data_IF_544858727832
#
_entry.id   IF_544858727832
#
_cell.length_a   1.000
_cell.length_b   1.000
_cell.length_c   1.000
_cell.angle_alpha   90.00
_cell.angle_beta   90.00
_cell.angle_gamma   90.00
#
_symmetry.space_group_name_H-M   'P 1'
#
loop_
_entity.id
_entity.type
_entity.pdbx_description
1 polymer ?
#
# COMPACT_ATOMS: atom_id res chain seq x y z
N UNK A 1 -5.79 -22.16 17.95
CA UNK A 1 -4.85 -21.06 18.12
C UNK A 1 -4.18 -21.28 18.87
N UNK A 2 -2.51 -20.72 18.53
CA UNK A 2 -1.25 -21.55 19.31
C UNK A 2 -1.01 -20.13 19.67
N UNK A 3 -0.28 -20.09 20.96
CA UNK A 3 0.32 -19.16 21.51
C UNK A 3 1.71 -18.70 20.06
N UNK A 4 1.85 -17.61 20.50
CA UNK A 4 2.84 -16.26 19.19
C UNK A 4 4.48 -17.06 19.21
N UNK A 5 4.87 -17.47 20.67
CA UNK A 5 6.39 -18.27 20.90
C UNK A 5 6.13 -19.88 20.65
N UNK A 6 4.83 -20.34 20.79
CA UNK A 6 4.89 -21.76 20.11
C UNK A 6 5.21 -21.56 18.68
N UNK A 7 4.23 -20.36 17.89
CA UNK A 7 4.08 -20.53 16.33
C UNK A 7 5.71 -20.23 15.92
N UNK A 8 6.30 -18.92 16.65
CA UNK A 8 7.63 -18.85 16.32
C UNK A 8 8.70 -20.37 16.37
N UNK A 9 8.51 -20.58 17.36
CA UNK A 9 9.46 -21.82 17.90
C UNK A 9 9.49 -22.52 16.25
N UNK A 10 8.29 -22.99 16.07
CA UNK A 10 8.06 -23.97 14.55
C UNK A 10 8.34 -23.73 13.42
N UNK A 11 8.82 -22.31 12.96
CA UNK A 11 8.77 -21.61 12.02
C UNK A 11 10.07 -20.40 11.68
N UNK A 12 10.96 -21.27 10.52
CA UNK A 12 12.68 -20.42 9.72
C UNK A 12 12.05 -18.56 9.28
N UNK A 13 10.39 -18.57 8.75
CA UNK A 13 10.44 -17.18 8.30
C UNK A 13 8.85 -17.12 9.06
N UNK A 14 9.08 -15.53 9.82
CA UNK A 14 8.02 -15.45 10.50
C UNK A 14 7.30 -13.86 10.10
N UNK A 15 6.03 -14.05 9.76
CA UNK A 15 5.52 -12.17 9.51
C UNK A 15 4.79 -11.85 10.46
N UNK A 16 5.34 -10.80 11.27
CA UNK A 16 4.41 -9.62 11.91
C UNK A 16 3.84 -8.96 11.39
N UNK A 17 1.89 -9.20 11.48
CA UNK A 17 1.39 -8.32 10.54
C UNK A 17 0.33 -7.78 11.29
N UNK A 18 0.75 -7.56 12.38
CA UNK A 18 0.15 -6.67 13.52
C UNK A 18 -0.48 -5.65 12.90
N UNK A 19 -1.35 -4.82 13.91
CA UNK A 19 -0.97 -3.07 13.49
C UNK A 19 0.49 -2.56 13.69
N UNK A 20 0.55 -1.00 12.93
CA UNK A 20 2.37 -0.93 12.96
C UNK A 20 2.61 -0.56 14.19
N UNK A 21 1.42 -0.05 15.00
CA UNK A 21 1.85 0.13 16.40
C UNK A 21 2.45 -0.72 17.83
N UNK A 22 1.91 -2.21 17.08
CA UNK A 22 2.49 -3.06 17.49
C UNK A 22 3.39 -4.12 17.54
N UNK A 23 4.08 -3.70 16.14
CA UNK A 23 4.70 -4.69 15.73
C UNK A 23 6.17 -4.65 16.48
N UNK A 24 6.50 -3.36 17.02
CA UNK A 24 8.09 -3.13 18.07
C UNK A 24 7.58 -4.22 19.54
N UNK A 25 6.43 -4.15 19.79
CA UNK A 25 5.94 -4.99 21.34
C UNK A 25 5.91 -6.17 20.91
N UNK A 26 4.95 -6.74 20.06
CA UNK A 26 5.21 -8.05 19.88
C UNK A 26 6.63 -8.89 19.55
N UNK A 27 7.41 -7.99 18.36
CA UNK A 27 8.90 -8.23 18.42
C UNK A 27 9.48 -8.93 19.97
N UNK A 28 9.23 -7.62 20.81
CA UNK A 28 10.55 -7.60 21.92
C UNK A 28 9.82 -8.27 22.93
N UNK A 29 8.33 -9.29 22.84
CA UNK A 29 7.53 -10.10 23.60
C UNK A 29 8.27 -11.55 23.34
N UNK A 30 8.87 -11.94 22.31
CA UNK A 30 9.09 -13.16 21.99
C UNK A 30 10.79 -13.34 21.89
N UNK A 31 10.88 -14.75 22.27
CA UNK A 31 12.67 -15.23 21.42
C UNK A 31 12.79 -15.60 20.59
N UNK A 32 13.69 -14.85 19.94
CA UNK A 32 14.12 -15.07 18.35
C UNK A 32 15.81 -16.30 18.28
N UNK A 33 15.51 -16.81 17.09
CA UNK A 33 16.96 -17.60 17.07
C UNK A 33 17.75 -17.08 15.82
N UNK A 34 18.82 -17.16 15.27
CA UNK A 34 20.03 -16.71 14.82
C UNK A 34 19.40 -17.35 13.12
N UNK A 35 18.86 -18.64 13.12
CA UNK A 35 18.25 -19.30 12.25
C UNK A 35 17.14 -18.72 11.30
N UNK A 36 16.53 -17.82 12.42
CA UNK A 36 14.98 -16.95 11.61
C UNK A 36 14.94 -15.71 11.11
N UNK A 37 14.18 -15.22 10.17
CA UNK A 37 14.11 -14.36 9.25
C UNK A 37 12.50 -14.03 9.96
N UNK A 38 12.89 -12.70 10.56
CA UNK A 38 11.76 -11.80 10.66
C UNK A 38 11.33 -10.78 10.24
N UNK A 39 9.83 -10.32 9.60
CA UNK A 39 9.08 -9.64 8.41
C UNK A 39 8.33 -9.52 9.05
N UNK A 40 8.00 -7.75 8.74
CA UNK A 40 6.60 -7.22 8.94
C UNK A 40 6.09 -6.37 7.64
N UNK A 41 4.89 -6.31 7.39
CA UNK A 41 4.20 -5.79 6.22
C UNK A 41 4.07 -4.21 6.10
N UNK A 42 4.80 -3.93 7.21
CA UNK A 42 4.28 -2.17 6.80
C UNK A 42 4.47 -1.16 6.16
N UNK A 43 3.96 -0.35 4.97
CA UNK A 43 4.30 0.10 4.30
C UNK A 43 5.54 1.60 4.74
N UNK A 44 5.19 1.82 5.66
CA UNK A 44 5.62 3.19 6.54
C UNK A 44 6.75 3.12 7.05
N UNK A 45 6.88 1.60 7.82
CA UNK A 45 7.94 1.69 9.04
C UNK A 45 9.26 0.65 8.31
N UNK A 46 9.95 1.33 9.36
CA UNK A 46 11.74 0.79 8.61
C UNK A 46 12.48 -0.52 9.19
N UNK A 47 12.58 -1.60 9.13
CA UNK A 47 13.26 -2.44 9.67
C UNK A 47 13.27 -2.31 11.62
N UNK A 48 13.60 -0.83 11.74
CA UNK A 48 13.66 -0.82 12.87
C UNK A 48 13.02 -0.91 14.62
N UNK A 49 11.44 -1.47 14.33
CA UNK A 49 10.56 -2.10 15.04
C UNK A 49 10.86 -3.41 15.27
N UNK A 50 11.65 -4.24 14.29
CA UNK A 50 12.38 -5.41 14.37
C UNK A 50 13.58 -5.88 15.11
N UNK A 51 14.12 -4.67 15.09
CA UNK A 51 15.34 -4.33 16.22
C UNK A 51 15.73 -5.87 17.48
N UNK A 52 14.35 -5.57 18.17
CA UNK A 52 14.34 -6.61 19.20
C UNK A 52 14.84 -7.84 18.76
N UNK A 53 14.74 -8.87 17.87
CA UNK A 53 15.02 -9.96 17.15
C UNK A 53 16.20 -9.92 16.11
N UNK A 54 16.68 -8.89 15.93
CA UNK A 54 18.00 -8.71 14.81
C UNK A 54 19.13 -8.92 16.28
N UNK A 55 18.92 -8.54 17.26
CA UNK A 55 19.87 -8.15 18.30
C UNK A 55 19.92 -9.63 19.08
N UNK A 56 19.41 -10.81 18.89
CA UNK A 56 19.04 -11.86 19.23
C UNK A 56 20.08 -12.73 17.83
N UNK A 57 20.21 -12.20 16.51
CA UNK A 57 20.65 -12.62 15.71
C UNK A 57 19.89 -13.08 14.32
N UNK A 58 18.73 -13.30 14.96
CA UNK A 58 17.39 -12.86 13.26
C UNK A 58 17.59 -12.15 12.36
N UNK A 59 17.33 -12.66 11.03
CA UNK A 59 17.89 -11.96 9.67
C UNK A 59 16.12 -10.65 9.88
N UNK A 60 16.14 -9.85 9.78
CA UNK A 60 15.10 -8.54 9.78
C UNK A 60 14.69 -8.41 8.44
N UNK A 61 13.63 -8.09 8.48
CA UNK A 61 13.28 -7.22 6.86
C UNK A 61 11.67 -6.92 7.06
N UNK A 62 11.47 -5.97 6.03
CA UNK A 62 10.19 -5.80 5.49
C UNK A 62 9.37 -6.03 4.45
N UNK A 63 8.19 -6.70 3.70
CA UNK A 63 7.79 -6.90 2.77
C UNK A 63 6.40 -6.19 2.65
N UNK A 64 6.18 -4.88 2.11
CA UNK A 64 5.20 -4.46 1.67
C UNK A 64 4.63 -4.35 0.60
N UNK A 65 3.07 -5.44 0.74
CA UNK A 65 2.78 -5.31 -0.68
C UNK A 65 2.04 -3.74 -1.45
N UNK A 66 2.24 -3.84 -2.52
CA UNK A 66 1.54 -2.32 -2.85
C UNK A 66 0.22 -2.41 -3.41
N UNK A 67 -0.20 -2.58 -2.55
CA UNK A 67 -1.85 -3.12 -2.81
C UNK A 67 -3.02 -2.45 -1.64
N UNK A 68 -4.22 -2.79 -2.02
CA UNK A 68 -5.59 -2.52 -1.28
C UNK A 68 -5.94 -3.73 -1.00
N UNK A 69 -6.31 -3.88 0.41
CA UNK A 69 -7.34 -5.15 0.45
C UNK A 69 -8.30 -4.98 0.94
N UNK A 70 -9.86 -4.86 0.63
CA UNK A 70 -11.25 -5.30 0.82
C UNK A 70 -11.24 -5.21 1.96
N UNK A 71 -12.30 -5.19 2.82
CA UNK A 71 -12.87 -5.44 4.31
C UNK A 71 -13.40 -7.01 4.30
N UNK A 72 -13.52 -7.24 2.68
CA UNK A 72 -14.81 -8.59 2.14
C UNK A 72 -13.88 -9.99 2.14
N UNK A 73 -12.80 -9.80 2.66
CA UNK A 73 -11.45 -10.84 2.78
C UNK A 73 -11.78 -11.23 1.56
N UNK A 74 -11.64 -11.30 0.68
CA UNK A 74 -11.98 -11.66 -0.89
C UNK A 74 -10.36 -12.21 -1.41
N UNK A 75 -9.90 -12.69 -1.42
CA UNK A 75 -8.50 -13.00 -1.81
C UNK A 75 -8.12 -12.53 -3.12
N UNK A 76 -7.46 -11.24 -3.11
CA UNK A 76 -7.08 -10.77 -3.61
C UNK A 76 -5.73 -11.37 -4.61
N UNK A 77 -5.56 -11.67 -5.75
CA UNK A 77 -4.78 -12.02 -6.72
C UNK A 77 -3.58 -11.23 -6.75
N UNK A 78 -2.11 -11.14 -5.77
CA UNK A 78 -0.90 -11.28 -5.96
C UNK A 78 -0.44 -10.94 -7.05
N UNK A 79 -1.06 -11.51 -8.41
CA UNK A 79 -0.25 -11.34 -9.14
C UNK A 79 -0.07 -9.73 -9.95
N UNK A 80 1.17 -9.58 -10.84
CA UNK A 80 1.45 -8.30 -11.08
C UNK A 80 1.63 -7.14 -9.90
N UNK A 81 1.44 -7.95 -8.99
CA UNK A 81 1.53 -6.87 -7.83
C UNK A 81 2.71 -6.36 -7.26
N UNK A 82 3.45 -5.16 -7.15
CA UNK A 82 4.76 -4.57 -6.64
C UNK A 82 4.71 -4.48 -5.24
N UNK A 83 5.60 -5.63 -4.71
CA UNK A 83 6.33 -5.71 -2.92
C UNK A 83 7.33 -4.94 -2.66
N UNK A 84 7.25 -3.91 -2.03
CA UNK A 84 8.52 -3.01 -1.14
C UNK A 84 9.12 -3.92 -0.25
N UNK A 85 10.49 -4.66 -0.70
CA UNK A 85 11.22 -5.36 0.36
C UNK A 85 12.16 -4.20 0.70
N UNK A 86 12.54 -3.94 2.11
CA UNK A 86 13.80 -3.45 2.45
C UNK A 86 14.56 -4.56 3.54
N UNK A 87 15.47 -5.44 3.34
CA UNK A 87 16.10 -6.22 3.88
C UNK A 87 17.58 -6.58 3.66
N UNK A 88 18.53 -7.29 4.41
CA UNK A 88 19.80 -7.32 3.96
C UNK A 88 19.97 -8.59 2.83
N UNK A 89 21.03 -8.54 1.77
CA UNK A 89 21.51 -9.09 0.54
C UNK A 89 20.44 -10.45 0.62
N UNK A 90 20.89 -11.53 1.57
CA UNK A 90 21.01 -12.84 1.18
C UNK A 90 18.81 -12.85 1.72
N UNK A 91 18.77 -12.16 2.20
CA UNK A 91 17.26 -12.26 2.93
C UNK A 91 16.08 -11.07 1.62
N UNK A 92 16.61 -10.49 1.32
CA UNK A 92 15.94 -10.03 -0.15
C UNK A 92 15.98 -10.54 -1.36
N UNK A 93 16.79 -11.93 -0.89
CA UNK A 93 16.86 -12.71 -1.90
C UNK A 93 15.67 -14.09 -2.19
N UNK A 94 15.67 -14.27 -0.70
CA UNK A 94 14.79 -15.17 -0.31
C UNK A 94 13.32 -14.53 -0.37
N UNK A 95 13.14 -12.98 0.02
CA UNK A 95 11.93 -12.33 -0.41
C UNK A 95 11.18 -12.11 -1.48
N UNK A 96 12.51 -12.16 -2.09
CA UNK A 96 12.48 -11.51 -4.07
C UNK A 96 11.77 -13.11 -4.56
N UNK A 97 12.44 -13.80 -4.41
CA UNK A 97 12.18 -15.33 -4.82
C UNK A 97 10.71 -15.44 -4.54
N UNK A 98 9.74 -15.62 -3.47
CA UNK A 98 9.66 -16.00 -2.83
C UNK A 98 7.89 -15.08 -3.09
N UNK A 99 8.16 -13.84 -3.75
CA UNK A 99 7.14 -12.70 -4.61
C UNK A 99 7.20 -12.84 -5.94
N UNK A 100 8.54 -13.71 -6.85
CA UNK A 100 7.96 -14.24 -7.52
C UNK A 100 7.31 -15.09 -7.84
N UNK A 101 7.03 -16.02 -7.21
CA UNK A 101 6.22 -17.43 -6.96
C UNK A 101 4.89 -16.28 -6.77
N UNK A 102 4.35 -15.58 -6.14
CA UNK A 102 3.56 -14.98 -5.86
C UNK A 102 2.82 -14.51 -7.32
N UNK A 103 3.52 -14.26 -8.39
CA UNK A 103 3.47 -13.73 -9.93
C UNK A 103 3.58 -12.07 -9.57
N UNK A 104 4.30 -11.82 -8.75
CA UNK A 104 4.54 -10.49 -8.42
C UNK A 104 5.97 -9.39 -8.92
N UNK A 105 6.07 -8.21 -8.11
CA UNK A 105 7.29 -7.73 -8.44
C UNK A 105 8.08 -7.21 -7.65
N UNK A 106 9.50 -7.65 -7.03
CA UNK A 106 10.19 -7.16 -6.06
C UNK A 106 10.73 -6.20 -6.53
N UNK A 107 10.50 -5.00 -5.40
CA UNK A 107 11.04 -3.72 -5.63
C UNK A 107 12.22 -3.45 -4.51
N UNK A 108 13.52 -3.01 -4.43
CA UNK A 108 13.87 -2.46 -3.26
C UNK A 108 13.92 -1.45 -3.07
N UNK A 109 13.39 -1.11 -1.22
CA UNK A 109 13.09 0.03 -0.90
C UNK A 109 14.39 0.44 -0.10
N UNK A 110 14.92 1.47 -0.14
CA UNK A 110 15.76 1.80 0.90
C UNK A 110 15.05 2.25 2.04
N UNK A 111 15.85 2.48 2.80
CA UNK A 111 15.17 3.20 4.56
C UNK A 111 15.12 4.56 4.01
N UNK A 112 16.14 5.10 3.95
CA UNK A 112 15.56 6.77 3.65
C UNK A 112 14.50 7.07 2.43
N UNK A 113 14.17 6.32 1.91
CA UNK A 113 12.73 6.64 0.76
C UNK A 113 11.56 5.95 1.02
N UNK A 114 11.53 5.52 2.40
CA UNK A 114 10.70 4.89 3.00
C UNK A 114 9.27 5.73 2.64
N UNK A 115 9.32 6.97 3.25
CA UNK A 115 8.48 7.73 3.78
C UNK A 115 7.94 8.10 2.43
N UNK A 116 8.85 8.41 1.46
CA UNK A 116 8.13 9.29 -0.11
C UNK A 116 7.29 7.73 -0.79
N UNK A 117 7.96 6.50 -0.49
CA UNK A 117 7.46 5.14 -1.14
C UNK A 117 5.89 5.21 -0.51
N UNK A 118 5.67 5.28 0.87
CA UNK A 118 4.33 5.10 1.21
C UNK A 118 3.62 5.97 0.78
N UNK A 119 3.86 7.52 1.23
CA UNK A 119 2.93 8.47 0.84
C UNK A 119 3.01 8.41 -0.78
N UNK A 120 3.58 7.32 -2.04
CA UNK A 120 2.75 7.04 -3.05
C UNK A 120 1.90 6.35 -3.49
N UNK A 121 2.05 5.20 -1.97
CA UNK A 121 0.93 4.36 -1.99
C UNK A 121 -0.12 4.73 -1.85
N UNK A 122 -0.55 5.66 -0.31
CA UNK A 122 -1.24 6.31 -0.11
C UNK A 122 -1.87 7.44 -1.25
N UNK A 123 -1.30 8.35 -1.58
CA UNK A 123 -1.54 8.76 -2.89
C UNK A 123 -2.68 7.78 -3.64
N UNK A 124 -2.24 6.56 -4.22
CA UNK A 124 -2.53 6.33 -5.14
C UNK A 124 -3.92 5.45 -4.56
N UNK A 125 -4.10 5.15 -3.70
CA UNK A 125 -5.15 4.06 -3.00
C UNK A 125 -6.00 5.32 -1.89
N UNK A 126 -5.91 5.21 -0.46
CA UNK A 126 -6.71 6.04 0.09
C UNK A 126 -7.04 7.65 -0.38
N UNK A 127 -5.95 8.36 -0.81
CA UNK A 127 -6.24 9.29 -1.40
C UNK A 127 -7.59 9.63 -2.13
N UNK A 128 -7.33 8.79 -3.04
CA UNK A 128 -7.78 8.60 -4.59
C UNK A 128 -9.91 8.10 -3.33
N UNK A 129 -9.83 6.95 -2.86
CA UNK A 129 -10.98 6.69 -2.61
C UNK A 129 -11.38 8.45 -1.80
N UNK A 130 -11.20 9.26 -1.15
CA UNK A 130 -10.93 10.60 -0.73
C UNK A 130 -11.86 11.48 -1.98
N UNK A 131 -10.46 11.94 -2.96
CA UNK A 131 -11.46 12.74 -4.30
C UNK A 131 -12.65 12.08 -4.96
N UNK A 132 -12.94 10.63 -4.87
CA UNK A 132 -14.16 10.34 -5.71
C UNK A 132 -15.19 9.93 -4.28
N UNK A 133 -15.05 10.65 -3.33
CA UNK A 133 -16.01 10.59 -2.13
C UNK A 133 -16.31 12.23 -1.79
N UNK A 134 -15.56 13.00 -2.22
CA UNK A 134 -16.41 14.38 -2.34
C UNK A 134 -16.71 14.37 -4.13
N UNK A 135 -16.38 14.06 -4.79
CA UNK A 135 -16.80 14.08 -6.13
C UNK A 135 -18.69 13.63 -5.86
N UNK A 136 -18.60 12.16 -5.40
CA UNK A 136 -20.17 11.73 -4.74
C UNK A 136 -20.81 13.25 -4.00
N UNK A 137 -20.34 13.54 -3.21
CA UNK A 137 -20.76 14.79 -1.88
C UNK A 137 -21.67 15.80 -3.32
N UNK A 138 -20.45 16.16 -4.27
CA UNK A 138 -20.68 17.39 -5.46
C UNK A 138 -21.77 17.07 -6.36
N UNK A 139 -21.96 15.39 -6.43
CA UNK A 139 -22.72 15.30 -7.39
C UNK A 139 -24.51 14.83 -7.02
N UNK A 140 -24.79 14.99 -4.93
CA UNK A 140 -25.38 14.82 -4.37
C UNK A 140 -26.25 16.15 -4.04
N UNK A 141 -25.38 17.21 -3.93
CA UNK A 141 -25.56 18.67 -4.04
C UNK A 141 -26.50 18.87 -5.06
N UNK A 142 -25.69 18.52 -6.18
CA UNK A 142 -26.14 19.45 -7.69
C UNK A 142 -27.46 18.75 -7.75
N UNK A 143 -28.33 17.74 -6.82
CA UNK A 143 -29.25 17.21 -6.86
C UNK A 143 -29.74 16.35 -8.37
N UNK A 144 -28.74 15.68 -8.10
CA UNK A 144 -28.86 14.35 -9.32
C UNK A 144 -28.80 13.06 -8.76
N UNK A 145 -29.55 11.69 -9.07
CA UNK A 145 -30.05 11.11 -8.78
C UNK A 145 -28.87 10.46 -8.22
N UNK A 146 -29.03 9.52 -7.05
CA UNK A 146 -27.45 8.95 -6.10
C UNK A 146 -27.06 7.56 -6.38
N UNK A 147 -28.19 7.10 -7.05
CA UNK A 147 -27.92 5.25 -7.65
C UNK A 147 -27.43 5.71 -9.00
N UNK A 148 -27.14 6.72 -9.71
CA UNK A 148 -26.19 6.99 -10.77
C UNK A 148 -25.34 7.64 -10.48
N UNK A 149 -24.67 7.79 -9.54
CA UNK A 149 -23.60 8.49 -8.96
C UNK A 149 -22.05 7.64 -8.71
N UNK A 150 -22.05 6.23 -8.39
CA UNK A 150 -21.01 5.35 -8.08
C UNK A 150 -21.45 4.71 -9.62
N UNK A 151 -21.94 4.54 -10.72
CA UNK A 151 -21.86 4.02 -11.88
C UNK A 151 -20.96 4.98 -12.93
N UNK A 152 -21.83 6.58 -12.67
CA UNK A 152 -20.98 7.52 -13.75
C UNK A 152 -19.68 8.36 -13.17
N UNK A 153 -19.70 8.61 -11.83
CA UNK A 153 -18.11 8.89 -11.24
C UNK A 153 -17.22 7.69 -11.24
N UNK A 154 -17.57 6.19 -11.09
CA UNK A 154 -16.79 5.20 -11.02
C UNK A 154 -16.05 4.87 -12.41
N UNK A 155 -16.77 5.09 -13.38
CA UNK A 155 -16.47 4.81 -14.97
C UNK A 155 -15.71 6.09 -15.48
N UNK A 156 -15.96 7.12 -14.97
CA UNK A 156 -14.94 8.43 -15.39
C UNK A 156 -14.08 8.26 -14.32
N UNK A 157 -13.48 7.44 -13.59
CA UNK A 157 -12.48 7.14 -12.59
C UNK A 157 -11.44 6.02 -13.38
N UNK A 158 -12.56 4.81 -13.56
CA UNK A 158 -11.80 3.72 -14.52
C UNK A 158 -11.05 4.19 -15.81
N UNK A 159 -11.88 5.09 -16.69
CA UNK A 159 -11.47 5.74 -17.85
C UNK A 159 -10.02 6.59 -17.67
N UNK A 160 -10.11 7.51 -16.78
CA UNK A 160 -9.26 8.61 -16.16
C UNK A 160 -8.02 7.54 -15.79
N UNK A 161 -7.74 6.52 -14.86
CA UNK A 161 -7.03 5.59 -14.81
C UNK A 161 -6.06 4.43 -15.66
N UNK A 162 -6.94 3.89 -16.56
CA UNK A 162 -6.75 3.58 -17.82
C UNK A 162 -5.76 4.33 -18.67
N UNK A 163 -6.21 5.76 -19.12
CA UNK A 163 -5.26 6.77 -19.78
C UNK A 163 -3.52 7.27 -18.81
N UNK A 164 -4.11 7.18 -17.46
CA UNK A 164 -2.64 7.26 -17.36
C UNK A 164 -1.87 6.01 -17.43
N UNK A 165 -2.24 5.08 -17.10
CA UNK A 165 -1.53 3.69 -17.43
C UNK A 165 -1.06 3.62 -18.39
N UNK A 166 -2.16 4.41 -19.80
CA UNK A 166 -1.43 4.17 -20.92
C UNK A 166 -0.59 5.16 -21.42
N UNK A 167 -0.60 6.23 -21.31
CA UNK A 167 -0.17 7.49 -21.90
C UNK A 167 1.02 8.47 -20.78
N UNK A 168 0.97 7.77 -19.63
CA UNK A 168 1.54 8.88 -18.26
C UNK A 168 0.65 9.75 -17.78
N UNK A 169 0.89 10.34 -16.69
CA UNK A 169 -0.04 10.98 -15.50
C UNK A 169 -0.06 12.73 -16.42
N UNK A 170 0.81 12.98 -16.97
CA UNK A 170 1.13 14.56 -17.78
C UNK A 170 0.36 14.11 -19.07
N UNK A 171 0.04 13.59 -19.93
CA UNK A 171 -0.97 13.52 -21.43
C UNK A 171 -2.13 13.05 -21.49
N UNK A 172 -2.28 13.07 -19.65
CA UNK A 172 -3.60 12.67 -19.21
C UNK A 172 -4.47 12.65 -18.43
N UNK A 173 -3.87 14.46 -18.50
CA UNK A 173 -4.09 15.47 -17.33
C UNK A 173 -5.50 16.23 -18.38
N UNK A 174 -6.78 16.40 -18.51
CA UNK A 174 -7.71 17.15 -18.98
C UNK A 174 -8.47 17.89 -18.57
N UNK A 175 -9.58 18.58 -19.48
CA UNK A 175 -10.69 19.49 -18.28
C UNK A 175 -10.07 20.91 -18.16
N UNK A 176 -10.75 21.65 -17.27
CA UNK A 176 -10.32 23.22 -17.67
C UNK A 176 -9.11 23.91 -16.74
N UNK A 177 -8.29 23.07 -15.90
CA UNK A 177 -7.13 23.03 -15.15
C UNK A 177 -5.85 22.59 -16.69
N UNK A 178 -6.55 22.27 -17.06
CA UNK A 178 -4.95 21.77 -18.32
C UNK A 178 -4.93 22.59 -19.49
N UNK A 179 -6.65 23.42 -19.66
CA UNK A 179 -6.39 24.50 -21.04
C UNK A 179 -6.28 25.96 -20.13
N UNK A 180 -6.12 26.12 -18.94
CA UNK A 180 -5.74 27.56 -18.15
C UNK A 180 -7.66 27.98 -18.79
N UNK A 181 -8.21 27.36 -18.19
CA UNK A 181 -9.66 27.87 -18.39
C UNK A 181 -10.24 28.56 -17.13
N UNK A 182 -9.38 29.93 -16.55
CA UNK A 182 -10.03 30.36 -15.28
C UNK A 182 -11.48 30.78 -14.89
N UNK A 183 -12.36 30.91 -16.18
CA UNK A 183 -13.48 31.49 -16.00
C UNK A 183 -14.28 29.99 -15.31
N UNK A 184 -14.67 28.69 -15.71
CA UNK A 184 -14.81 27.52 -15.10
C UNK A 184 -14.41 26.88 -13.84
N UNK A 185 -13.07 26.87 -13.72
CA UNK A 185 -12.64 26.84 -12.24
C UNK A 185 -12.82 28.00 -11.63
N UNK A 186 -13.22 28.86 -11.94
CA UNK A 186 -14.11 30.35 -10.92
C UNK A 186 -15.31 29.68 -10.56
N UNK A 187 -16.16 29.23 -11.38
CA UNK A 187 -17.62 29.33 -11.60
C UNK A 187 -18.04 27.81 -10.67
N UNK A 188 -16.81 26.93 -10.75
CA UNK A 188 -16.71 25.28 -10.11
C UNK A 188 -16.38 26.09 -8.14
N UNK A 189 -15.21 26.65 -7.97
CA UNK A 189 -15.04 27.35 -6.99
C UNK A 189 -16.09 28.33 -6.26
N UNK A 190 -16.95 28.68 -7.04
CA UNK A 190 -18.52 29.24 -6.18
C UNK A 190 -19.54 28.84 -5.85
N UNK A 191 -19.10 27.18 -6.46
CA UNK A 191 -20.61 26.24 -6.43
C UNK A 191 -19.87 25.55 -5.59
N UNK A 192 -19.17 25.30 -5.27
CA UNK A 192 -18.55 24.56 -3.64
C UNK A 192 -18.65 24.99 -2.05
#
# INVERSE_FOLDING_TARGET
VVEAQELSDLCDLIFVTTADAAIAEVTESLQWRETQAVVHCSGALTREPLSPAERMGARTGSLHPFQTFGAGGTTASLSGVTFGIEAEPNLYDDLSEMVDRFGGVALRVPEATRPLYHAASVMSSGYLVTLLHEAHTLWEKAGLPPDAATAAIGRLAETTLANVIAAGTHPSLSGPTSRGDKGTVRLHLEAM
#
